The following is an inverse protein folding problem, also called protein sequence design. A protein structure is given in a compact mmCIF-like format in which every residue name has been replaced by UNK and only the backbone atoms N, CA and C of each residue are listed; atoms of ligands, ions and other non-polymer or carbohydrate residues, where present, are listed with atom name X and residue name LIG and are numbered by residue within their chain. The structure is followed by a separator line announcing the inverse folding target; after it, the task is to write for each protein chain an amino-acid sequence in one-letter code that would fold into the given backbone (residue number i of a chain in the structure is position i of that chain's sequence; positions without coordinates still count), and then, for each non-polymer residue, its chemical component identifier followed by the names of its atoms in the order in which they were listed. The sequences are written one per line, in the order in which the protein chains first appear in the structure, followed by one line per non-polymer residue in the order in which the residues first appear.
data_IF_499333021318
#
_entry.id   IF_499333021318
#
_cell.length_a   1.000
_cell.length_b   1.000
_cell.length_c   1.000
_cell.angle_alpha   90.00
_cell.angle_beta   90.00
_cell.angle_gamma   90.00
#
_symmetry.space_group_name_H-M   'P 1'
#
loop_
_entity.id
_entity.type
_entity.pdbx_description
1 polymer ?
#
# COMPACT_ATOMS: atom_id res chain seq x y z
N UNK A 1 32.74 2.59 -6.96
CA UNK A 1 32.71 2.75 -5.78
C UNK A 1 33.26 4.13 -5.34
N UNK A 2 34.52 4.55 -5.26
CA UNK A 2 34.77 5.90 -5.38
C UNK A 2 33.74 7.39 -5.11
N UNK A 3 33.42 6.97 -6.83
CA UNK A 3 32.05 8.30 -6.50
C UNK A 3 30.83 8.19 -4.85
N UNK A 4 30.50 6.86 -4.94
CA UNK A 4 29.36 6.68 -3.50
C UNK A 4 30.83 6.77 -2.22
N UNK A 5 31.36 6.61 -2.32
CA UNK A 5 32.58 6.99 -1.06
C UNK A 5 32.51 8.33 -0.86
N UNK A 6 32.61 9.04 -1.71
CA UNK A 6 32.66 10.71 -1.71
C UNK A 6 31.43 11.32 -1.56
N UNK A 7 30.64 10.73 -2.27
CA UNK A 7 28.56 11.08 -1.85
C UNK A 7 28.85 11.05 -0.07
N UNK A 8 28.93 9.77 0.14
CA UNK A 8 28.36 9.33 1.60
C UNK A 8 29.63 10.13 2.78
N UNK A 9 30.86 10.59 2.27
CA UNK A 9 31.50 11.40 2.86
C UNK A 9 31.15 12.60 3.12
N UNK A 10 30.29 13.20 2.18
CA UNK A 10 29.75 14.84 2.36
C UNK A 10 28.67 14.84 3.09
N UNK A 11 27.86 14.00 2.57
CA UNK A 11 26.19 13.84 2.87
C UNK A 11 26.59 12.82 4.76
N UNK A 12 27.26 12.21 4.96
CA UNK A 12 27.26 11.54 5.84
C UNK A 12 27.58 11.05 7.02
N UNK A 13 29.02 11.56 6.47
CA UNK A 13 30.90 11.63 7.08
C UNK A 13 30.66 13.20 7.74
N UNK A 14 29.96 14.33 7.55
CA UNK A 14 30.41 15.58 7.81
C UNK A 14 31.55 16.14 7.21
N UNK A 15 31.93 15.76 5.58
CA UNK A 15 33.33 16.09 5.28
C UNK A 15 34.53 15.44 6.02
N UNK A 16 34.23 14.33 6.87
CA UNK A 16 35.08 13.53 7.42
C UNK A 16 35.52 12.32 6.49
N UNK A 17 36.58 12.11 5.84
CA UNK A 17 36.89 10.76 4.76
C UNK A 17 37.18 9.76 5.70
N UNK A 18 38.00 9.32 6.99
CA UNK A 18 37.98 8.42 7.83
C UNK A 18 36.61 8.25 9.05
N UNK A 19 35.77 9.00 8.35
CA UNK A 19 34.45 8.56 9.69
C UNK A 19 34.24 6.95 9.17
N UNK A 20 34.53 6.47 10.51
CA UNK A 20 33.93 4.63 10.78
C UNK A 20 32.39 4.22 9.94
N UNK A 21 31.57 5.40 10.28
CA UNK A 21 30.01 5.32 9.34
C UNK A 21 29.64 4.96 7.93
N UNK A 22 30.74 5.95 7.87
CA UNK A 22 30.92 6.14 5.78
C UNK A 22 31.69 4.66 5.78
N UNK A 23 32.98 4.05 6.58
CA UNK A 23 33.28 3.06 6.15
C UNK A 23 32.53 1.79 6.41
N UNK A 24 31.81 1.53 7.41
CA UNK A 24 30.58 0.76 7.90
C UNK A 24 29.53 0.71 6.21
N UNK A 25 28.85 1.76 6.02
CA UNK A 25 28.33 1.73 4.87
C UNK A 25 28.78 1.62 3.61
N UNK A 26 30.19 1.82 3.30
CA UNK A 26 30.56 1.18 2.25
C UNK A 26 30.71 -0.65 2.23
N UNK A 27 31.51 -0.90 3.60
CA UNK A 27 31.58 -2.39 3.59
C UNK A 27 30.21 -3.14 3.08
N UNK A 28 29.11 -2.46 3.31
CA UNK A 28 27.95 -3.35 3.91
C UNK A 28 27.72 -2.94 2.28
N UNK A 29 27.59 -2.12 1.59
CA UNK A 29 27.60 -1.47 0.04
C UNK A 29 28.65 -3.15 -0.73
N UNK A 30 30.00 -3.17 -0.69
CA UNK A 30 30.66 -4.37 -0.94
C UNK A 30 30.33 -5.50 -1.15
N UNK A 31 29.47 -6.22 0.54
CA UNK A 31 29.08 -7.22 1.07
C UNK A 31 28.25 -7.64 0.05
N UNK A 32 27.30 -6.50 -0.15
CA UNK A 32 26.13 -6.78 -0.85
C UNK A 32 26.20 -6.89 -2.52
N UNK A 33 27.23 -5.95 -3.43
CA UNK A 33 27.49 -6.17 -4.49
C UNK A 33 28.02 -7.52 -5.07
N UNK A 34 28.79 -7.80 -4.04
CA UNK A 34 29.60 -9.16 -4.32
C UNK A 34 28.44 -10.50 -3.89
N UNK A 35 28.20 -10.39 -3.37
CA UNK A 35 26.93 -11.93 -3.43
C UNK A 35 25.71 -11.39 -4.65
N UNK A 36 25.95 -10.63 -5.10
CA UNK A 36 24.37 -10.31 -6.24
C UNK A 36 24.87 -9.51 -7.63
N UNK A 37 26.02 -10.14 -7.48
CA UNK A 37 27.16 -9.67 -9.48
C UNK A 37 26.61 -10.46 -10.17
N UNK A 38 26.02 -11.68 -9.86
CA UNK A 38 25.44 -12.84 -10.81
C UNK A 38 24.31 -12.94 -11.66
N UNK A 39 24.23 -12.24 -12.90
CA UNK A 39 23.08 -12.30 -14.17
C UNK A 39 21.86 -11.67 -13.80
N UNK A 40 22.02 -10.50 -14.70
CA UNK A 40 21.30 -9.51 -14.42
C UNK A 40 20.29 -9.02 -16.06
N UNK A 41 20.16 -10.89 -16.21
CA UNK A 41 19.47 -10.84 -17.70
C UNK A 41 17.89 -10.61 -17.39
N UNK A 42 17.49 -9.69 -18.57
CA UNK A 42 15.91 -9.10 -18.59
C UNK A 42 15.31 -10.20 -18.90
N UNK A 43 15.73 -11.78 -19.32
CA UNK A 43 14.56 -12.28 -18.99
C UNK A 43 14.25 -13.53 -17.83
N UNK A 44 15.16 -13.06 -16.66
CA UNK A 44 15.49 -14.24 -15.78
C UNK A 44 14.64 -13.78 -14.63
N UNK A 45 13.28 -14.47 -14.73
CA UNK A 45 12.55 -14.17 -14.01
C UNK A 45 12.41 -15.01 -12.30
N UNK A 46 13.29 -16.06 -12.56
CA UNK A 46 13.91 -17.06 -11.17
C UNK A 46 14.02 -16.52 -10.42
N UNK A 47 14.74 -15.40 -9.83
CA UNK A 47 15.32 -14.48 -9.16
C UNK A 47 14.24 -14.40 -7.97
N UNK A 48 12.97 -14.23 -8.39
CA UNK A 48 11.63 -13.90 -7.90
C UNK A 48 11.03 -15.41 -7.25
N UNK A 49 11.07 -16.32 -7.50
CA UNK A 49 10.80 -17.32 -7.31
C UNK A 49 11.77 -18.49 -6.66
N UNK A 50 12.92 -18.11 -6.65
CA UNK A 50 14.56 -18.91 -6.30
C UNK A 50 13.75 -19.12 -4.76
N UNK A 51 13.84 -18.42 -3.97
CA UNK A 51 14.28 -18.25 -2.48
C UNK A 51 12.02 -18.03 -1.81
N UNK A 52 12.32 -18.85 -0.70
CA UNK A 52 10.59 -18.67 0.20
C UNK A 52 10.53 -16.96 0.41
N UNK A 53 11.98 -16.12 1.05
CA UNK A 53 11.88 -15.16 0.86
C UNK A 53 11.16 -13.87 -0.34
N UNK A 54 12.02 -14.58 -1.42
CA UNK A 54 11.38 -13.55 -2.34
C UNK A 54 9.73 -13.92 -2.70
N UNK A 55 9.80 -15.21 -3.25
CA UNK A 55 8.32 -15.20 -2.99
C UNK A 55 7.38 -14.91 -2.15
N UNK A 56 7.12 -14.86 -0.77
CA UNK A 56 6.81 -13.96 0.11
C UNK A 56 6.55 -12.66 -0.39
N UNK A 57 8.05 -11.93 -0.81
CA UNK A 57 7.75 -10.35 -0.99
C UNK A 57 6.97 -10.43 -2.15
N UNK A 58 7.35 -11.33 -3.11
CA UNK A 58 6.35 -10.86 -4.30
C UNK A 58 5.08 -11.17 -4.36
N UNK A 59 4.36 -12.14 -3.29
CA UNK A 59 3.08 -12.76 -3.01
C UNK A 59 2.35 -11.41 -1.88
N UNK A 60 3.12 -10.65 -1.30
CA UNK A 60 2.70 -9.50 -0.71
C UNK A 60 2.82 -8.38 -1.85
N UNK A 61 3.48 -8.57 -2.33
CA UNK A 61 3.60 -6.68 -3.19
C UNK A 61 2.57 -7.28 -4.37
N UNK A 62 2.01 -7.99 -4.99
CA UNK A 62 1.13 -8.73 -5.63
C UNK A 62 -0.27 -8.40 -4.90
N UNK A 63 -0.38 -8.87 -3.87
CA UNK A 63 -1.65 -8.84 -2.91
C UNK A 63 -2.14 -7.32 -2.53
N UNK A 64 -0.97 -6.44 -1.83
CA UNK A 64 -1.37 -5.30 -1.78
C UNK A 64 -2.13 -4.76 -2.99
N UNK A 65 -0.96 -4.64 -4.59
CA UNK A 65 -1.46 -4.65 -5.74
C UNK A 65 -3.39 -4.45 -6.10
N UNK A 66 -3.16 -5.99 -5.74
CA UNK A 66 -4.80 -6.22 -5.81
C UNK A 66 -5.70 -6.32 -5.12
N UNK A 67 -5.23 -6.08 -4.38
CA UNK A 67 -6.38 -4.83 -2.93
C UNK A 67 -6.49 -3.82 -3.00
N UNK A 68 -5.78 -2.43 -3.40
CA UNK A 68 -5.80 -1.38 -4.04
C UNK A 68 -6.60 -1.33 -4.64
N UNK A 69 -6.93 -2.01 -6.00
CA UNK A 69 -7.92 -1.84 -7.17
C UNK A 69 -9.32 -2.60 -6.57
N UNK A 70 -9.31 -3.83 -5.59
CA UNK A 70 -10.41 -4.56 -5.52
C UNK A 70 -10.82 -3.90 -3.94
N UNK A 71 -10.46 -2.68 -3.74
CA UNK A 71 -10.94 -1.99 -2.26
C UNK A 71 -12.43 -0.96 -2.80
N UNK A 72 -12.69 -0.87 -4.56
CA UNK A 72 -13.66 -0.33 -5.08
C UNK A 72 -13.29 1.06 -5.49
N UNK A 73 -11.80 2.04 -5.38
CA UNK A 73 -11.93 2.63 -6.11
C UNK A 73 -12.03 2.80 -7.38
N UNK A 74 -11.60 1.75 -8.81
CA UNK A 74 -11.79 2.33 -9.51
C UNK A 74 -13.16 2.20 -10.23
N UNK A 75 -13.91 1.36 -9.37
CA UNK A 75 -15.61 1.06 -9.35
C UNK A 75 -16.27 2.20 -9.41
N UNK A 76 -15.67 3.02 -8.48
CA UNK A 76 -16.58 4.07 -7.74
C UNK A 76 -16.17 5.48 -8.96
N UNK A 77 -15.11 5.75 -9.18
CA UNK A 77 -14.32 6.73 -10.17
C UNK A 77 -15.62 6.03 -11.32
N UNK A 78 -15.62 4.95 -11.81
CA UNK A 78 -16.01 5.30 -13.51
C UNK A 78 -17.70 5.22 -13.21
N UNK A 79 -18.39 4.54 -12.13
CA UNK A 79 -19.84 4.26 -12.20
C UNK A 79 -20.23 5.75 -11.65
N UNK A 80 -19.83 6.67 -11.06
CA UNK A 80 -19.82 8.03 -10.36
C UNK A 80 -20.73 8.60 -11.41
N UNK A 81 -20.55 8.61 -12.40
CA UNK A 81 -22.10 9.79 -13.10
C UNK A 81 -23.03 8.79 -13.54
N UNK A 82 -23.18 7.69 -13.31
CA UNK A 82 -24.63 6.67 -13.44
C UNK A 82 -24.98 6.88 -12.73
N UNK A 83 -24.38 6.56 -11.09
CA UNK A 83 -25.05 6.87 -9.83
C UNK A 83 -25.76 8.52 -9.34
N UNK A 84 -24.69 9.16 -10.15
CA UNK A 84 -25.13 10.86 -10.23
C UNK A 84 -26.66 10.83 -10.76
N UNK A 85 -26.57 10.41 -12.01
CA UNK A 85 -27.66 10.21 -12.73
C UNK A 85 -29.00 9.50 -12.26
N UNK A 86 -28.69 8.50 -11.70
CA UNK A 86 -29.69 7.96 -10.29
C UNK A 86 -30.24 8.71 -9.12
N UNK A 87 -29.53 9.74 -8.92
CA UNK A 87 -29.70 10.91 -8.09
C UNK A 87 -30.30 11.97 -8.58
N UNK A 88 -30.43 12.30 -9.69
CA UNK A 88 -31.25 12.77 -9.99
C UNK A 88 -30.23 14.46 -10.79
N UNK A 89 -28.80 14.00 -10.81
CA UNK A 89 -27.86 15.49 -11.39
C UNK A 89 -27.26 14.74 -12.23
N UNK A 90 -28.33 14.93 -13.55
CA UNK A 90 -28.51 14.89 -15.11
C UNK A 90 -27.57 15.67 -15.71
N UNK A 91 -27.21 16.70 -15.55
CA UNK A 91 -26.39 17.77 -16.17
C UNK A 91 -24.67 17.19 -16.42
N UNK A 92 -24.53 16.88 -17.28
CA UNK A 92 -22.88 16.75 -17.66
C UNK A 92 -21.83 17.47 -16.87
N UNK A 93 -22.17 18.59 -17.48
CA UNK A 93 -21.10 20.02 -16.45
C UNK A 93 -21.42 20.05 -15.48
N UNK A 94 -22.02 19.89 -14.58
CA UNK A 94 -22.20 19.64 -12.86
C UNK A 94 -21.73 18.58 -12.75
N UNK A 95 -21.53 17.05 -12.78
CA UNK A 95 -20.70 16.17 -13.01
C UNK A 95 -19.54 15.93 -13.11
N UNK A 96 -19.30 16.49 -14.33
CA UNK A 96 -17.70 16.97 -14.57
C UNK A 96 -17.15 18.01 -13.43
N UNK A 97 -17.80 18.93 -12.78
CA UNK A 97 -17.17 19.95 -11.61
C UNK A 97 -17.36 19.12 -10.42
N UNK A 98 -18.09 17.73 -10.19
CA UNK A 98 -17.92 17.15 -8.93
C UNK A 98 -16.90 16.44 -8.88
N UNK A 99 -16.94 15.54 -10.18
CA UNK A 99 -15.37 14.86 -10.43
C UNK A 99 -14.09 15.51 -10.52
N UNK A 100 -14.31 16.42 -10.80
CA UNK A 100 -12.99 17.53 -10.67
C UNK A 100 -12.83 17.69 -9.34
N UNK A 101 -13.57 18.14 -8.32
CA UNK A 101 -13.85 18.73 -7.27
C UNK A 101 -13.62 17.07 -6.42
N UNK A 102 -13.95 16.34 -6.58
CA UNK A 102 -13.42 15.04 -5.95
C UNK A 102 -11.43 14.50 -6.09
N UNK A 103 -11.41 14.56 -7.05
CA UNK A 103 -10.19 14.33 -7.53
C UNK A 103 -8.67 15.85 -6.66
N UNK A 104 -9.45 16.67 -6.38
CA UNK A 104 -8.96 17.79 -5.38
C UNK A 104 -8.54 17.60 -4.18
N UNK A 105 -9.84 16.73 -3.74
CA UNK A 105 -10.20 16.67 -2.16
C UNK A 105 -9.61 15.15 -2.13
N UNK A 106 -9.15 14.33 -3.07
CA UNK A 106 -8.34 13.16 -2.97
C UNK A 106 -6.48 13.61 -2.97
N UNK A 107 -6.11 14.23 -3.69
CA UNK A 107 -5.04 15.34 -4.03
C UNK A 107 -4.97 15.86 -2.40
N UNK A 108 -5.47 16.78 -1.85
CA UNK A 108 -5.43 16.79 -0.74
C UNK A 108 -5.26 15.97 0.70
N UNK A 109 -6.23 15.32 0.90
CA UNK A 109 -6.37 14.20 1.55
C UNK A 109 -5.18 12.69 1.60
N UNK A 110 -4.81 12.85 0.44
CA UNK A 110 -3.37 11.91 0.05
C UNK A 110 -2.47 12.63 0.17
N UNK A 111 -2.26 13.73 0.28
CA UNK A 111 -0.85 14.67 0.67
C UNK A 111 -0.86 15.05 2.13
N UNK A 112 -2.17 14.63 2.71
CA UNK A 112 -2.02 14.64 4.53
C UNK A 112 -1.46 13.06 4.61
N UNK A 113 -2.35 12.02 4.24
CA UNK A 113 -2.20 10.86 4.60
C UNK A 113 -0.14 10.42 4.82
N UNK A 114 0.19 10.62 3.18
CA UNK A 114 1.56 10.78 3.04
C UNK A 114 1.97 10.96 4.48
N UNK A 115 2.00 12.44 4.96
CA UNK A 115 2.64 12.85 6.17
C UNK A 115 2.43 12.19 7.11
N UNK A 116 1.36 11.32 7.61
CA UNK A 116 1.02 10.15 8.65
C UNK A 116 1.40 8.79 8.51
N UNK A 117 1.49 8.80 7.40
CA UNK A 117 2.44 7.27 6.71
C UNK A 117 3.46 6.97 7.89
N UNK A 118 4.50 7.95 7.96
CA UNK A 118 5.74 8.06 8.85
C UNK A 118 5.57 7.76 10.01
N UNK A 119 4.62 8.75 10.64
CA UNK A 119 4.03 8.38 11.82
C UNK A 119 3.00 7.29 12.45
N UNK A 120 2.68 6.85 11.91
CA UNK A 120 1.34 5.41 11.91
C UNK A 120 1.97 4.33 12.03
N UNK A 121 2.52 4.49 10.66
CA UNK A 121 3.43 2.90 10.23
C UNK A 121 2.25 2.60 9.49
N UNK A 122 3.00 1.49 8.51
CA UNK A 122 2.36 0.97 7.06
C UNK A 122 1.12 0.15 7.16
N UNK A 123 1.45 -0.80 7.80
CA UNK A 123 0.20 -2.16 8.33
C UNK A 123 -0.58 -1.35 9.42
N UNK A 124 -0.91 -0.77 10.72
CA UNK A 124 -1.89 -0.13 10.87
C UNK A 124 -2.75 0.87 10.39
N UNK A 125 -1.50 1.70 9.31
CA UNK A 125 -2.79 2.45 8.62
C UNK A 125 -3.68 1.90 6.99
N UNK A 126 -2.98 0.49 6.84
CA UNK A 126 -3.72 -0.17 5.40
C UNK A 126 -5.12 -0.82 6.33
N UNK A 127 -4.63 -1.37 7.88
CA UNK A 127 -5.41 -1.85 8.44
C UNK A 127 -7.10 -0.93 8.69
N UNK A 128 -6.46 0.14 9.18
CA UNK A 128 -7.76 0.93 9.37
C UNK A 128 -8.09 1.90 8.32
N UNK A 129 -7.51 2.15 7.34
CA UNK A 129 -8.47 2.50 6.21
C UNK A 129 -9.09 1.82 5.51
N UNK A 130 -8.93 0.16 5.49
CA UNK A 130 -9.66 -0.49 5.07
C UNK A 130 -11.12 -0.94 6.03
N UNK A 131 -10.56 -0.76 7.21
CA UNK A 131 -12.38 -0.62 8.47
C UNK A 131 -12.78 0.56 8.32
N UNK A 132 -12.14 1.84 7.66
CA UNK A 132 -13.39 3.10 7.76
C UNK A 132 -13.97 2.59 5.96
N UNK A 133 -13.16 2.11 5.42
CA UNK A 133 -13.72 1.32 4.01
C UNK A 133 -14.86 0.79 4.23
N UNK A 134 -14.71 -0.36 5.05
CA UNK A 134 -15.89 -0.73 5.46
C UNK A 134 -17.07 -0.62 6.17
N UNK A 135 -16.72 0.24 7.01
CA UNK A 135 -17.98 1.20 7.23
C UNK A 135 -18.95 1.97 6.51
N UNK A 136 -17.84 2.57 5.60
CA UNK A 136 -18.45 3.50 4.16
C UNK A 136 -19.13 2.78 3.51
N UNK A 137 -18.97 1.56 3.00
CA UNK A 137 -19.59 0.41 2.35
C UNK A 137 -21.00 0.25 3.08
N UNK A 138 -21.19 0.21 4.02
CA UNK A 138 -22.18 -0.61 5.15
C UNK A 138 -22.76 0.80 4.99
N UNK A 139 -22.84 2.14 5.04
CA UNK A 139 -23.74 3.25 4.64
C UNK A 139 -23.81 3.16 3.15
N UNK A 140 -23.19 3.04 2.43
CA UNK A 140 -23.85 3.06 1.18
C UNK A 140 -24.75 1.58 0.56
N UNK A 141 -24.69 0.93 1.65
CA UNK A 141 -25.36 -0.05 1.07
C UNK A 141 -26.71 0.29 1.55
N UNK A 142 -26.47 0.23 2.85
CA UNK A 142 -28.05 0.89 3.80
C UNK A 142 -28.49 2.30 2.92
N UNK A 143 -27.85 3.12 2.34
CA UNK A 143 -28.82 4.63 1.55
C UNK A 143 -29.10 3.77 0.37
N UNK A 144 -28.57 2.89 -0.44
CA UNK A 144 -28.74 2.58 -1.53
C UNK A 144 -29.99 1.18 -1.31
N UNK A 145 -30.21 0.49 -0.46
CA UNK A 145 -31.15 -0.65 0.16
C UNK A 145 -32.20 0.55 0.33
N UNK A 146 -32.45 1.93 1.09
CA UNK A 146 -33.31 2.37 1.26
C UNK A 146 -34.51 3.02 0.02
N UNK A 147 -33.23 3.23 -0.78
CA UNK A 147 -33.32 4.14 -2.36
C UNK A 147 -34.39 3.44 -3.34
N UNK A 148 -33.88 1.74 -2.93
CA UNK A 148 -34.55 0.64 -4.16
C UNK A 148 -36.18 0.99 -3.69
N UNK A 149 -36.28 0.93 -2.59
CA UNK A 149 -37.90 0.73 -1.84
C UNK A 149 -38.61 2.15 -1.93
N UNK A 150 -38.06 3.12 -1.30
CA UNK A 150 -38.67 4.50 -1.24
C UNK A 150 -38.41 5.05 -2.36
N UNK A 151 -37.31 5.02 -3.97
CA UNK A 151 -37.24 6.66 -4.63
C UNK A 151 -37.21 7.49 -3.80
N UNK A 152 -36.94 7.69 -2.75
CA UNK A 152 -36.96 9.14 -2.46
C UNK A 152 -35.13 10.25 -2.74
N UNK A 153 -34.85 10.65 -3.60
CA UNK A 153 -34.66 11.94 -3.75
C UNK A 153 -33.06 12.52 -2.67
N UNK A 154 -33.68 11.99 -1.12
CA UNK A 154 -32.71 12.11 -0.27
C UNK A 154 -32.17 11.03 -0.05
N UNK A 155 -32.30 9.99 -0.09
CA UNK A 155 -31.39 8.40 -0.49
C UNK A 155 -30.71 8.55 -1.07
N UNK A 156 -30.71 8.80 -2.10
CA UNK A 156 -29.73 8.98 -3.31
C UNK A 156 -28.81 9.98 -3.32
N UNK A 157 -29.05 11.23 -2.56
CA UNK A 157 -27.77 11.93 -2.00
C UNK A 157 -27.27 11.37 -1.16
N UNK A 158 -27.79 10.51 -0.15
CA UNK A 158 -27.06 10.09 0.90
C UNK A 158 -25.70 8.97 0.62
N UNK A 159 -26.69 8.28 -0.68
CA UNK A 159 -25.74 7.16 -1.15
C UNK A 159 -24.31 8.35 -1.94
N UNK A 160 -24.38 9.02 -2.33
CA UNK A 160 -23.65 9.58 -3.30
C UNK A 160 -22.53 10.60 -2.23
N UNK A 161 -23.36 11.09 -1.05
CA UNK A 161 -22.47 11.60 0.03
C UNK A 161 -21.51 10.82 0.67
N UNK A 162 -22.11 9.38 0.85
CA UNK A 162 -20.89 8.37 1.32
C UNK A 162 -20.23 7.89 0.23
N UNK A 163 -20.14 8.21 -0.92
CA UNK A 163 -18.99 7.49 -1.55
C UNK A 163 -18.25 8.55 -1.72
N UNK A 164 -18.18 9.74 -1.57
CA UNK A 164 -17.29 10.73 -1.43
C UNK A 164 -16.59 10.63 -0.35
N UNK A 165 -17.17 10.59 0.90
CA UNK A 165 -16.17 10.04 1.98
C UNK A 165 -15.67 8.72 2.48
N UNK A 166 -16.16 7.64 1.28
CA UNK A 166 -15.31 6.46 0.85
C UNK A 166 -14.02 6.54 0.10
N UNK A 167 -13.95 7.61 -0.87
CA UNK A 167 -12.93 7.78 -1.48
C UNK A 167 -11.65 9.04 -0.71
N UNK A 168 -12.47 9.84 -0.02
CA UNK A 168 -11.76 10.76 0.95
C UNK A 168 -10.67 9.44 1.95
N UNK A 169 -11.45 8.63 1.92
CA UNK A 169 -10.93 7.56 3.82
C UNK A 169 -9.75 6.29 2.55
N UNK A 170 -10.26 5.99 1.35
CA UNK A 170 -9.16 5.46 0.50
C UNK A 170 -8.12 6.21 -0.20
N UNK A 171 -8.46 7.87 -0.59
CA UNK A 171 -7.11 8.73 -0.81
C UNK A 171 -6.26 8.77 0.60
N UNK A 172 -6.75 8.31 1.66
CA UNK A 172 -5.56 9.15 3.14
C UNK A 172 -4.53 7.77 3.08
N UNK A 173 -4.84 6.39 2.49
CA UNK A 173 -4.58 5.42 3.18
C UNK A 173 -3.53 4.77 1.36
N UNK A 174 -4.61 4.77 0.72
CA UNK A 174 -4.64 3.73 -0.07
C UNK A 174 -3.63 4.10 -1.28
N UNK A 175 -3.98 5.38 -1.69
CA UNK A 175 -3.09 6.31 -2.70
C UNK A 175 -1.87 6.12 -2.36
N UNK A 176 -0.80 6.56 -1.13
CA UNK A 176 -0.09 7.03 -0.66
C UNK A 176 1.20 5.69 -0.18
N UNK A 177 0.35 4.16 -0.28
CA UNK A 177 0.68 3.47 0.09
C UNK A 177 0.48 2.22 -0.85
N UNK A 178 -0.18 2.33 -1.85
CA UNK A 178 -0.12 1.51 -2.97
C UNK A 178 1.42 2.13 -3.99
N UNK A 179 1.61 3.18 -3.74
CA UNK A 179 3.24 3.51 -3.95
C UNK A 179 4.29 2.76 -3.45
N UNK A 180 4.27 3.39 -2.16
CA UNK A 180 5.40 3.29 -1.39
C UNK A 180 5.79 1.36 -1.12
N UNK A 181 4.50 0.96 -0.82
CA UNK A 181 4.84 -0.23 0.14
C UNK A 181 5.13 -1.23 -0.88
N UNK A 182 5.02 -1.30 -2.39
CA UNK A 182 5.57 -1.85 -3.25
C UNK A 182 6.93 -2.49 -3.29
N UNK A 183 7.34 -0.97 -3.45
CA UNK A 183 9.29 -0.77 -3.33
C UNK A 183 9.75 -0.56 -2.30
N UNK A 184 8.94 -0.43 -1.05
CA UNK A 184 9.68 -1.29 0.51
C UNK A 184 9.97 -2.58 0.52
N UNK A 185 8.80 -3.19 0.50
CA UNK A 185 8.83 -4.61 0.51
C UNK A 185 9.60 -5.24 -0.89
N UNK A 186 9.81 -5.42 -1.98
CA UNK A 186 10.63 -5.41 -2.87
C UNK A 186 12.71 -5.28 -2.58
N UNK A 187 13.46 -6.00 -2.49
CA UNK A 187 14.37 -5.88 -2.81
C UNK A 187 15.14 -5.48 -4.10
N UNK A 188 16.22 -4.90 -4.19
CA UNK A 188 16.61 -4.08 -4.96
C UNK A 188 16.91 -4.67 -6.27
N UNK A 189 17.10 -5.90 -6.35
CA UNK A 189 17.47 -6.47 -7.22
C UNK A 189 16.09 -7.53 -7.76
N UNK A 190 15.35 -7.23 -7.68
CA UNK A 190 14.33 -8.01 -7.60
C UNK A 190 13.08 -6.70 -8.20
N UNK A 191 13.39 -5.55 -7.73
CA UNK A 191 12.23 -4.20 -7.71
C UNK A 191 11.60 -4.29 -8.69
N UNK A 192 12.47 -3.93 -10.01
CA UNK A 192 12.08 -3.72 -11.28
C UNK A 192 11.21 -5.08 -11.86
N UNK A 193 11.23 -5.86 -11.35
CA UNK A 193 10.63 -7.62 -12.24
C UNK A 193 9.19 -7.55 -11.35
N UNK A 194 9.86 -7.13 -10.02
CA UNK A 194 8.04 -7.39 -8.96
C UNK A 194 7.24 -6.13 -8.86
N UNK A 195 8.14 -4.90 -9.35
CA UNK A 195 7.23 -3.54 -9.94
C UNK A 195 6.30 -4.30 -10.96
N UNK A 196 6.56 -4.87 -12.64
CA UNK A 196 6.19 -4.89 -13.53
C UNK A 196 5.04 -6.45 -12.95
N UNK A 197 5.36 -7.07 -12.08
CA UNK A 197 4.14 -8.47 -11.63
C UNK A 197 3.41 -7.32 -10.63
N UNK A 198 3.35 -6.15 -10.28
CA UNK A 198 2.34 -5.59 -9.79
C UNK A 198 1.62 -4.77 -10.39
N UNK A 199 1.58 -4.32 -11.21
CA UNK A 199 1.31 -3.64 -12.82
C UNK A 199 0.58 -4.69 -13.47
N UNK A 200 0.86 -5.84 -13.63
CA UNK A 200 0.17 -6.98 -14.04
C UNK A 200 -1.02 -7.31 -13.14
N UNK A 201 -0.97 -7.23 -12.00
CA UNK A 201 -1.96 -7.86 -10.77
C UNK A 201 -3.14 -6.63 -11.27
N UNK A 202 -2.09 -5.06 -11.11
CA UNK A 202 -3.47 -3.76 -11.01
C UNK A 202 -4.41 -3.91 -12.29
N UNK A 203 -3.53 -4.38 -13.55
CA UNK A 203 -4.47 -4.17 -14.78
C UNK A 203 -5.27 -5.18 -14.71
N UNK A 204 -4.81 -6.72 -13.92
CA UNK A 204 -6.34 -7.62 -14.28
C UNK A 204 -7.05 -7.50 -12.86
N UNK A 205 -6.99 -6.73 -11.62
CA UNK A 205 -8.18 -6.77 -11.36
C UNK A 205 -8.74 -4.93 -11.37
N UNK A 206 -8.26 -3.99 -12.61
CA UNK A 206 -9.06 -3.03 -12.70
C UNK A 206 -9.63 -4.08 -14.31
N UNK A 207 -9.40 -4.76 -14.76
CA UNK A 207 -10.04 -5.76 -15.91
C UNK A 207 -10.76 -6.10 -15.61
N UNK A 208 -11.08 -7.14 -14.03
CA UNK A 208 -12.36 -7.32 -13.65
C UNK A 208 -12.97 -6.22 -13.03
N UNK A 209 -13.12 -5.34 -12.71
CA UNK A 209 -13.74 -4.11 -12.21
C UNK A 209 -14.71 -3.88 -13.61
N UNK A 210 -13.70 -3.59 -14.49
CA UNK A 210 -14.51 -3.04 -15.56
C UNK A 210 -16.00 -3.50 -16.09
N UNK A 211 -15.32 -5.14 -16.28
CA UNK A 211 -16.29 -6.31 -17.12
C UNK A 211 -16.89 -6.94 -16.01
N UNK A 212 -16.54 -6.86 -14.57
CA UNK A 212 -17.52 -7.85 -13.72
C UNK A 212 -18.50 -6.70 -13.28
N UNK A 213 -17.93 -6.00 -12.82
CA UNK A 213 -19.14 -4.73 -12.12
C UNK A 213 -20.20 -4.42 -13.19
N UNK A 214 -20.28 -3.92 -14.29
CA UNK A 214 -21.41 -3.55 -15.09
C UNK A 214 -22.67 -5.08 -14.89
N UNK A 215 -22.22 -6.12 -14.99
CA UNK A 215 -22.86 -7.50 -15.08
C UNK A 215 -23.39 -7.88 -13.24
N UNK A 216 -22.69 -7.20 -12.73
CA UNK A 216 -23.00 -7.42 -11.20
C UNK A 216 -24.09 -6.41 -10.64
N UNK A 217 -23.84 -5.24 -11.48
CA UNK A 217 -25.40 -4.11 -11.39
C UNK A 217 -26.45 -4.57 -12.23
N UNK A 218 -26.14 -4.74 -13.40
CA UNK A 218 -27.25 -5.43 -13.70
C UNK A 218 -28.21 -6.50 -12.91
N UNK A 219 -27.63 -7.70 -12.74
CA UNK A 219 -27.95 -8.93 -12.04
C UNK A 219 -28.37 -8.82 -10.72
N UNK A 220 -27.48 -7.98 -9.79
CA UNK A 220 -27.39 -7.91 -8.58
C UNK A 220 -27.86 -6.05 -7.78
N UNK A 221 -28.02 -5.38 -8.82
CA UNK A 221 -28.56 -4.35 -8.37
C UNK A 221 -27.44 -3.51 -7.26
N UNK A 222 -28.47 -2.59 -6.26
CA UNK A 222 -27.70 -1.98 -5.11
C UNK A 222 -27.03 -3.45 -3.74
N UNK A 223 -27.40 -5.11 -3.85
CA UNK A 223 -26.85 -5.73 -3.10
C UNK A 223 -24.89 -5.93 -3.92
N UNK A 224 -24.63 -5.43 -5.31
CA UNK A 224 -23.42 -5.23 -5.34
C UNK A 224 -22.48 -4.34 -4.09
N UNK A 225 -22.78 -3.67 -3.59
CA UNK A 225 -22.14 -2.94 -2.54
C UNK A 225 -21.98 -3.81 -1.31
N UNK A 226 -22.92 -4.95 -0.84
CA UNK A 226 -22.64 -5.41 0.08
C UNK A 226 -21.03 -6.84 -0.04
N UNK A 227 -20.85 -7.12 -1.94
CA UNK A 227 -19.59 -7.61 -1.84
C UNK A 227 -18.60 -7.17 -1.87
N UNK A 228 -18.85 -6.05 -1.63
CA UNK A 228 -17.72 -4.32 -1.87
C UNK A 228 -16.97 -4.74 -0.23
N UNK A 229 -18.44 -4.56 0.41
CA UNK A 229 -18.39 -4.48 2.14
C UNK A 229 -17.67 -5.56 2.64
N UNK A 230 -18.04 -6.98 2.24
CA UNK A 230 -17.43 -8.45 2.84
C UNK A 230 -15.77 -8.17 2.69
N UNK A 231 -15.33 -8.06 1.05
CA UNK A 231 -14.37 -7.98 0.32
C UNK A 231 -13.57 -7.26 1.39
N UNK A 232 -13.83 -6.14 1.67
CA UNK A 232 -13.17 -5.03 2.19
C UNK A 232 -12.79 -5.37 3.60
N UNK A 233 -13.28 -6.36 4.51
CA UNK A 233 -13.35 -6.82 6.02
C UNK A 233 -12.26 -8.06 5.70
N UNK A 234 -12.59 -8.96 4.62
CA UNK A 234 -11.50 -9.93 4.14
C UNK A 234 -10.36 -9.03 4.23
N UNK A 235 -10.36 -8.18 3.36
CA UNK A 235 -8.77 -7.55 3.29
C UNK A 235 -8.40 -7.01 4.42
N UNK A 236 -9.25 -6.30 5.35
CA UNK A 236 -8.49 -6.25 6.50
C UNK A 236 -7.89 -7.30 7.81
N UNK A 237 -8.21 -8.51 7.33
CA UNK A 237 -8.12 -10.04 8.36
C UNK A 237 -6.93 -10.25 7.38
N UNK A 238 -6.89 -10.15 6.02
CA UNK A 238 -5.22 -11.11 5.52
C UNK A 238 -4.26 -9.76 5.39
N UNK A 239 -4.60 -8.24 5.59
CA UNK A 239 -3.63 -6.89 5.51
C UNK A 239 -3.20 -7.54 7.10
N UNK A 240 -3.84 -7.40 8.39
CA UNK A 240 -3.29 -8.19 9.69
C UNK A 240 -2.53 -9.58 9.74
N UNK A 241 -2.75 -10.70 8.80
CA UNK A 241 -2.35 -11.53 8.70
C UNK A 241 -0.99 -11.28 8.09
N UNK A 242 -0.95 -10.98 7.39
CA UNK A 242 0.01 -11.59 5.90
C UNK A 242 1.26 -10.29 5.72
N UNK A 243 0.26 -9.07 6.19
CA UNK A 243 1.52 -7.98 5.81
C UNK A 243 2.97 -7.45 6.96
N UNK A 244 3.91 -7.80 6.50
CA UNK A 244 4.84 -6.96 7.53
C UNK A 244 4.95 -5.54 8.00
N UNK A 245 5.15 -5.26 8.93
CA UNK A 245 5.48 -3.77 8.85
C UNK A 245 6.75 -3.37 8.52
N UNK A 246 6.65 -2.37 7.96
CA UNK A 246 8.18 -2.08 7.02
C UNK A 246 8.82 -0.44 7.74
N UNK A 247 7.97 -0.08 8.46
CA UNK A 247 8.44 1.38 9.19
C UNK A 247 9.87 1.25 9.93
N UNK A 248 10.89 2.37 9.65
CA UNK A 248 11.98 2.24 10.33
C UNK A 248 12.80 1.33 9.79
N UNK A 249 13.03 0.24 9.35
CA UNK A 249 13.70 -0.59 8.62
C UNK A 249 14.45 -0.05 7.32
N UNK A 250 15.74 -0.06 7.04
CA UNK A 250 16.58 -0.42 6.43
C UNK A 250 16.32 -1.20 5.44
N UNK A 251 16.29 -1.14 4.25
CA UNK A 251 16.22 -2.23 3.19
C UNK A 251 16.80 -3.49 2.96
N UNK A 252 18.15 -3.57 3.61
CA UNK A 252 18.82 -4.52 4.38
C UNK A 252 18.43 -5.31 5.16
N UNK A 253 17.65 -4.60 6.12
CA UNK A 253 16.73 -4.90 7.66
C UNK A 253 15.57 -5.84 7.42
N UNK A 254 15.40 -5.18 6.27
CA UNK A 254 13.82 -5.87 5.77
C UNK A 254 14.26 -7.11 4.82
N UNK A 255 15.09 -7.23 4.49
CA UNK A 255 15.81 -8.34 3.83
C UNK A 255 15.93 -9.71 4.58
N UNK A 256 16.62 -9.55 6.11
CA UNK A 256 16.42 -10.04 7.56
C UNK A 256 15.45 -10.48 7.84
N UNK A 257 14.37 -9.57 7.83
CA UNK A 257 13.45 -9.89 8.83
C UNK A 257 12.79 -10.66 7.49
N UNK A 258 12.53 -10.73 6.41
CA UNK A 258 11.78 -11.80 5.29
C UNK A 258 12.24 -13.17 4.70
N UNK A 259 13.86 -13.47 5.59
CA UNK A 259 14.25 -14.57 5.35
C UNK A 259 14.27 -15.50 6.60
N UNK A 260 13.49 -14.48 8.02
CA UNK A 260 13.44 -15.23 9.28
C UNK A 260 12.02 -16.14 8.68
N UNK A 261 11.75 -17.16 9.56
CA UNK A 261 11.07 -18.30 9.58
C UNK A 261 9.09 -17.73 10.04
N UNK A 262 9.02 -16.64 10.42
CA UNK A 262 7.84 -15.73 10.66
C UNK A 262 8.28 -14.20 10.09
N UNK A 263 8.02 -13.46 9.15
CA UNK A 263 8.48 -12.68 8.72
C UNK A 263 7.92 -11.38 9.64
N UNK A 264 6.36 -12.02 9.94
CA UNK A 264 5.31 -11.11 10.47
C UNK A 264 5.65 -10.97 11.93
N UNK A 265 6.40 -12.13 13.12
CA UNK A 265 6.99 -11.79 14.26
C UNK A 265 8.59 -11.07 14.31
N UNK A 266 9.20 -11.16 13.33
CA UNK A 266 10.31 -10.84 13.28
C UNK A 266 10.38 -9.34 12.94
N UNK A 267 9.26 -8.83 12.13
CA UNK A 267 8.92 -7.13 12.01
C UNK A 267 8.41 -6.61 13.00
N UNK A 268 7.77 -7.18 13.94
CA UNK A 268 6.74 -7.05 15.42
C UNK A 268 8.06 -6.67 16.64
N UNK A 269 9.25 -7.35 16.53
CA UNK A 269 10.06 -7.36 16.99
C UNK A 269 10.73 -5.89 17.25
N UNK A 270 10.50 -5.07 18.76
CA UNK A 270 11.26 -3.95 19.08
C UNK A 270 12.63 -4.06 19.47
N UNK A 271 13.28 -3.53 18.61
CA UNK A 271 15.17 -3.63 18.58
C UNK A 271 15.20 -2.44 19.96
N UNK A 272 15.47 -2.91 21.27
CA UNK A 272 16.48 -1.59 22.23
C UNK A 272 18.00 -1.80 21.59
N UNK A 273 17.82 -0.18 21.00
CA UNK A 273 18.87 0.11 21.06
C UNK A 273 20.05 1.00 22.42
N UNK A 274 20.70 0.20 22.89
CA UNK A 274 21.44 0.79 23.72
C UNK A 274 22.16 1.72 23.20
N UNK A 275 22.25 3.11 23.66
CA UNK A 275 22.72 4.29 23.47
C UNK A 275 23.50 4.96 24.01
N UNK A 276 24.66 4.97 23.97
CA UNK A 276 25.32 5.78 25.47
C UNK A 276 24.81 7.08 25.14
N UNK A 277 25.68 7.82 26.15
CA UNK A 277 25.09 9.16 26.89
C UNK A 277 25.50 9.98 25.67
N UNK A 278 26.25 9.96 24.59
CA UNK A 278 26.82 10.87 23.22
C UNK A 278 25.67 10.05 22.15
N UNK A 279 24.37 9.67 21.78
CA UNK A 279 24.08 9.03 20.83
C UNK A 279 24.57 7.97 19.93
N UNK A 280 25.76 7.43 20.41
CA UNK A 280 26.46 6.59 18.97
C UNK A 280 25.69 5.82 19.40
N UNK A 281 25.53 4.35 18.80
CA UNK A 281 24.87 2.80 18.35
C UNK A 281 26.58 1.84 19.04
N UNK A 282 26.48 1.49 20.43
CA UNK A 282 26.90 0.18 20.79
C UNK A 282 27.07 -0.78 20.59
N UNK A 283 25.56 -1.19 20.35
CA UNK A 283 25.81 -2.79 20.09
C UNK A 283 24.22 -2.80 19.56
N UNK A 284 23.89 -4.02 18.86
CA UNK A 284 22.47 -4.36 17.72
C UNK A 284 22.07 -5.73 18.49
N UNK A 285 21.63 -5.73 19.69
CA UNK A 285 21.29 -6.96 20.22
C UNK A 285 19.79 -7.55 19.57
N UNK A 286 19.51 -8.45 19.52
CA UNK A 286 18.08 -9.31 19.50
C UNK A 286 18.01 -10.37 20.74
N UNK A 287 16.75 -9.62 20.95
CA UNK A 287 16.15 -9.70 22.82
C UNK A 287 16.19 -11.46 22.82
N UNK A 288 16.83 -12.38 22.39
CA UNK A 288 16.66 -14.13 22.76
C UNK A 288 18.62 -14.74 22.56
N UNK A 289 19.29 -13.56 22.94
CA UNK A 289 20.34 -14.58 23.59
C UNK A 289 21.05 -13.98 24.66
N UNK A 290 20.25 -14.56 25.67
CA UNK A 290 20.79 -14.79 27.15
C UNK A 290 19.73 -15.50 27.98
N UNK A 291 20.09 -16.77 28.23
CA UNK A 291 19.60 -17.68 29.04
C UNK A 291 18.00 -18.40 29.73
#
# INVERSE_FOLDING_TARGET
MDQARAFLVKYHGNGNPNSEWVTLQMNEYEQYLELEGADKRWWDYRALFKDRASRYRLMTNCLTALFGQWAGNGVVSYFLSAVLDTAGTTDSTTQGNLFVAMNAVQIIISGIGSLFVDKIGRRPMLFWVNVGCCICWIGVSAAAGIQDKTGSKASSVATVAMIYIFQAVYSFGWTPLQALYPVEVLSFEMRAKGMAFSSLFVNFGTLVNQFGFPVALEKIKWKTYLVFMVWCAVQSGIIWVLMPETKNRTLEELDDIFRAKDPRKASTEKKKLELDANANILAVGRENEVD
#
